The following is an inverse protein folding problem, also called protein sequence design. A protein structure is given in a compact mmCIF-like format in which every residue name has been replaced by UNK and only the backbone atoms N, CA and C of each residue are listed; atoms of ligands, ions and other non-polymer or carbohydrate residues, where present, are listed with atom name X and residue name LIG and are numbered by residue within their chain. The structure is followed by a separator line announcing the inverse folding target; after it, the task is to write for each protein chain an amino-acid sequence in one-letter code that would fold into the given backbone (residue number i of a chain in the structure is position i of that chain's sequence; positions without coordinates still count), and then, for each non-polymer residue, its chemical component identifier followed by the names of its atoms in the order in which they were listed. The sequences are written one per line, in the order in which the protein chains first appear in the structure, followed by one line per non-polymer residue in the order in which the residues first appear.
data_IF_783560968042
#
_entry.id   IF_783560968042
#
_cell.length_a   1.000
_cell.length_b   1.000
_cell.length_c   1.000
_cell.angle_alpha   90.00
_cell.angle_beta   90.00
_cell.angle_gamma   90.00
#
_symmetry.space_group_name_H-M   'P 1'
#
loop_
_entity.id
_entity.type
_entity.pdbx_description
1 polymer ?
#
# COMPACT_ATOMS: atom_id res chain seq x y z
N UNK A 1 -5.59 6.29 27.46
CA UNK A 1 -6.08 5.12 26.41
C UNK A 1 -4.48 5.04 26.07
N UNK A 2 -3.65 3.88 25.74
CA UNK A 2 -2.74 3.49 25.40
C UNK A 2 -2.59 3.15 24.25
N UNK A 3 -1.64 3.73 23.24
CA UNK A 3 -1.63 3.00 21.68
C UNK A 3 -0.77 1.85 21.80
N UNK A 4 -0.86 0.75 21.59
CA UNK A 4 -0.20 -0.06 21.60
C UNK A 4 0.80 -0.79 20.25
N UNK A 5 0.07 -0.56 18.80
CA UNK A 5 0.76 -1.18 17.72
C UNK A 5 0.22 -0.26 16.84
N UNK A 6 0.35 -0.48 15.42
CA UNK A 6 0.31 0.33 13.94
C UNK A 6 -0.42 -1.29 13.44
N UNK A 7 -1.73 -1.27 12.86
CA UNK A 7 -2.12 -2.81 12.53
C UNK A 7 -2.13 -2.38 10.59
N UNK A 8 -1.93 -1.11 10.13
CA UNK A 8 -1.38 -1.41 8.71
C UNK A 8 -1.60 0.21 8.05
N UNK A 9 -1.38 0.25 6.88
CA UNK A 9 -0.97 1.48 6.28
C UNK A 9 -1.97 0.93 4.62
N UNK A 10 -2.70 2.25 4.64
CA UNK A 10 -3.65 2.38 3.37
C UNK A 10 -3.07 2.79 2.57
N UNK A 11 -3.35 2.48 0.93
CA UNK A 11 -2.46 3.26 0.44
C UNK A 11 -3.88 3.23 -1.25
N UNK A 12 -3.66 4.51 -1.56
CA UNK A 12 -4.63 4.52 -3.13
C UNK A 12 -3.90 4.45 -4.49
N UNK A 13 -4.27 3.26 -4.80
CA UNK A 13 -3.41 3.43 -6.26
C UNK A 13 -4.80 3.27 -7.36
N UNK A 14 -3.99 4.01 -8.50
CA UNK A 14 -4.78 4.35 -9.30
C UNK A 14 -5.08 3.22 -10.52
N UNK A 15 -4.61 2.10 -10.53
CA UNK A 15 -5.06 0.63 -11.01
C UNK A 15 -4.39 0.19 -10.30
N UNK A 16 -5.72 -0.77 -10.06
CA UNK A 16 -5.64 -2.22 -9.01
C UNK A 16 -4.37 -3.45 -9.82
N UNK A 17 -4.43 -3.47 -10.77
CA UNK A 17 -3.83 -4.54 -11.94
C UNK A 17 -2.60 -4.50 -11.78
N UNK A 18 -2.04 -2.73 -12.02
CA UNK A 18 -0.70 -2.63 -12.11
C UNK A 18 -0.27 -2.74 -10.43
N UNK A 19 -1.15 -2.62 -9.75
CA UNK A 19 -0.61 -2.05 -8.18
C UNK A 19 -0.08 -3.91 -7.84
N UNK A 20 -1.56 -4.99 -7.82
CA UNK A 20 -1.47 -6.25 -7.67
C UNK A 20 -0.15 -7.38 -8.28
N UNK A 21 0.54 -6.76 -9.73
CA UNK A 21 1.54 -6.74 -9.91
C UNK A 21 2.75 -6.49 -9.48
N UNK A 22 2.96 -5.08 -9.11
CA UNK A 22 4.03 -4.77 -8.41
C UNK A 22 4.51 -5.47 -6.79
N UNK A 23 3.49 -4.80 -6.18
CA UNK A 23 3.34 -5.34 -4.70
C UNK A 23 3.05 -6.75 -4.64
N UNK A 24 2.54 -7.68 -5.33
CA UNK A 24 2.27 -8.96 -5.32
C UNK A 24 3.26 -10.18 -5.76
N UNK A 25 3.70 -9.33 -7.21
CA UNK A 25 4.39 -10.20 -8.10
C UNK A 25 6.17 -9.93 -7.76
N UNK A 26 6.53 -8.48 -8.03
CA UNK A 26 7.57 -8.06 -7.63
C UNK A 26 8.24 -7.80 -6.63
N UNK A 27 7.69 -7.53 -5.32
CA UNK A 27 7.72 -7.26 -4.05
C UNK A 27 7.57 -8.46 -3.52
N UNK A 28 6.67 -9.50 -3.95
CA UNK A 28 6.55 -11.39 -3.22
C UNK A 28 5.83 -10.89 -2.52
N UNK A 29 4.76 -9.90 -1.99
CA UNK A 29 4.29 -9.65 -0.96
C UNK A 29 2.54 -10.64 -0.83
N UNK A 30 2.57 -11.76 0.55
CA UNK A 30 1.72 -12.61 0.36
C UNK A 30 0.62 -11.72 0.61
N UNK A 31 -0.52 -12.38 -0.39
CA UNK A 31 -2.27 -11.63 -0.12
C UNK A 31 -2.92 -12.38 1.12
N UNK A 32 -3.78 -11.36 1.50
CA UNK A 32 -4.50 -11.79 2.80
C UNK A 32 -5.55 -12.04 2.13
N UNK A 33 -6.15 -12.85 2.64
CA UNK A 33 -8.20 -13.47 2.57
C UNK A 33 -8.74 -12.54 3.84
N UNK A 34 -8.67 -10.89 3.00
CA UNK A 34 -9.97 -10.37 3.95
C UNK A 34 -11.21 -9.91 2.67
N UNK A 35 -11.87 -9.94 3.13
CA UNK A 35 -13.44 -9.01 2.54
C UNK A 35 -13.19 -7.77 2.33
N UNK A 36 -13.21 -7.08 1.29
CA UNK A 36 -13.20 -5.84 0.74
C UNK A 36 -15.04 -5.74 0.52
N UNK A 37 -15.74 -4.17 -0.16
CA UNK A 37 -16.43 -4.07 0.04
C UNK A 37 -16.35 -3.18 -1.76
N UNK A 38 -15.09 -2.81 -1.62
CA UNK A 38 -14.58 -1.79 -2.97
C UNK A 38 -13.82 -2.54 -3.78
N UNK A 39 -12.85 -2.01 -5.03
CA UNK A 39 -11.81 -2.85 -5.67
C UNK A 39 -10.58 -2.52 -4.59
N UNK A 40 -9.61 -3.50 -4.12
CA UNK A 40 -8.72 -3.53 -3.57
C UNK A 40 -8.21 -5.01 -3.13
N UNK A 41 -7.20 -4.33 -1.93
CA UNK A 41 -6.33 -6.27 -1.66
C UNK A 41 -5.80 -6.00 -0.67
N UNK A 42 -5.20 -6.79 0.06
CA UNK A 42 -4.93 -6.35 1.19
C UNK A 42 -3.23 -7.72 1.41
N UNK A 43 -2.42 -7.49 1.74
CA UNK A 43 -1.02 -7.88 1.90
C UNK A 43 -0.12 -7.67 3.26
N UNK A 44 0.01 -8.97 3.97
CA UNK A 44 0.78 -9.56 5.03
C UNK A 44 2.34 -9.00 4.90
N UNK A 45 2.94 -8.49 6.35
CA UNK A 45 4.03 -8.29 6.44
C UNK A 45 4.37 -8.32 8.08
N UNK A 46 4.62 -9.76 7.97
CA UNK A 46 5.09 -9.80 9.49
C UNK A 46 3.65 -9.71 10.31
N UNK A 47 3.59 -8.55 11.25
CA UNK A 47 2.66 -8.20 12.20
C UNK A 47 1.98 -7.33 11.68
N UNK A 48 2.26 -6.37 10.18
CA UNK A 48 1.50 -5.39 10.04
C UNK A 48 0.81 -5.56 8.81
N UNK A 49 -0.23 -5.28 7.83
CA UNK A 49 -0.96 -4.84 6.62
C UNK A 49 -0.56 -3.94 5.71
N UNK A 50 -0.85 -4.12 4.45
CA UNK A 50 -1.08 -2.98 3.11
C UNK A 50 -2.10 -3.00 2.77
N UNK A 51 -3.05 -2.04 2.75
CA UNK A 51 -3.98 -2.21 2.04
C UNK A 51 -4.01 -1.15 0.92
N UNK A 52 -4.14 -1.73 -0.29
CA UNK A 52 -4.24 -0.99 -1.74
C UNK A 52 -6.08 -0.99 -1.77
N UNK A 53 -6.46 0.07 -2.14
CA UNK A 53 -7.67 0.52 -2.98
C UNK A 53 -7.50 1.68 -3.90
N UNK A 54 -8.40 1.04 -4.49
CA UNK A 54 -9.00 2.30 -5.78
C UNK A 54 -10.33 2.96 -5.31
N UNK A 55 -10.24 4.39 -5.69
CA UNK A 55 -10.94 5.24 -5.45
C UNK A 55 -11.51 5.88 -6.61
N UNK A 56 -12.82 6.03 -7.30
CA UNK A 56 -12.93 6.85 -8.15
C UNK A 56 -12.80 8.03 -8.28
N UNK A 57 -12.78 8.44 -7.15
CA UNK A 57 -12.75 10.53 -6.95
C UNK A 57 -11.27 10.75 -6.22
N UNK A 58 -10.57 9.82 -6.88
CA UNK A 58 -8.98 10.31 -5.97
C UNK A 58 -7.79 10.89 -7.69
N UNK A 59 -8.03 11.82 -7.05
CA UNK A 59 -6.52 12.75 -7.94
C UNK A 59 -5.75 13.01 -7.16
N UNK A 60 -4.83 11.82 -7.66
CA UNK A 60 -3.49 12.05 -7.26
C UNK A 60 -2.43 13.23 -7.48
N UNK A 61 -2.27 14.11 -6.60
CA UNK A 61 -1.26 15.54 -7.30
C UNK A 61 -0.07 15.07 -6.18
N UNK A 62 0.88 15.20 -7.02
CA UNK A 62 2.37 15.33 -6.09
C UNK A 62 2.62 16.41 -6.00
N UNK A 63 2.59 16.48 -4.57
CA UNK A 63 3.03 17.71 -3.99
C UNK A 63 4.80 18.43 -4.64
N UNK A 64 5.56 17.59 -4.67
CA UNK A 64 6.65 17.56 -5.08
C UNK A 64 7.23 16.63 -6.14
N UNK A 65 7.74 17.37 -7.26
CA UNK A 65 7.59 16.56 -8.40
C UNK A 65 9.06 15.80 -8.46
N UNK A 66 10.02 17.06 -7.87
CA UNK A 66 11.46 16.78 -7.93
C UNK A 66 11.93 16.04 -6.53
N UNK A 67 11.23 15.77 -5.02
CA UNK A 67 11.50 15.07 -4.38
C UNK A 67 10.30 14.23 -3.58
N UNK A 68 9.96 13.13 -4.35
CA UNK A 68 9.78 11.66 -4.34
C UNK A 68 9.40 11.75 -2.89
N UNK A 69 10.68 11.15 -2.33
CA UNK A 69 10.20 10.95 -0.87
C UNK A 69 9.65 12.10 0.49
N UNK A 70 9.37 12.72 -0.39
CA UNK A 70 8.81 14.01 0.51
C UNK A 70 6.91 13.87 0.38
N UNK A 71 6.40 13.52 -0.55
CA UNK A 71 5.35 12.93 -1.09
C UNK A 71 4.44 12.11 0.30
N UNK A 72 3.82 11.58 0.43
CA UNK A 72 3.05 10.52 1.04
C UNK A 72 3.65 9.20 0.07
N UNK A 73 4.65 8.72 1.51
CA UNK A 73 5.31 7.57 1.11
C UNK A 73 4.95 6.85 2.81
N UNK A 74 5.63 5.41 2.65
CA UNK A 74 6.06 4.75 3.46
C UNK A 74 7.22 3.50 2.81
N UNK A 75 7.78 3.22 4.02
CA UNK A 75 9.47 2.90 3.57
C UNK A 75 9.28 1.17 3.95
N UNK A 76 9.33 0.39 3.08
CA UNK A 76 9.97 -1.30 3.47
C UNK A 76 11.10 -1.50 3.38
N UNK A 77 12.16 -1.59 4.60
CA UNK A 77 13.42 -2.49 4.62
C UNK A 77 13.03 -3.83 3.91
N UNK A 78 14.38 -3.61 2.77
CA UNK A 78 14.56 -4.91 1.93
C UNK A 78 15.65 -5.80 2.31
N UNK A 79 15.96 -6.99 2.22
CA UNK A 79 17.32 -7.74 2.51
C UNK A 79 18.47 -7.15 1.35
N UNK A 80 17.97 -6.73 0.79
CA UNK A 80 18.95 -6.84 -1.07
C UNK A 80 18.49 -5.14 -1.28
N UNK A 81 18.96 -4.12 -1.81
CA UNK A 81 19.02 -3.17 -2.70
C UNK A 81 19.26 -3.01 -3.94
#
# INVERSE_FOLDING_TARGET
MTIIQCLHTAILVSDLEKAEHFYGDILGLEKVDRPLKYPGVWYQIGNYQIHLMVHSGFNFSLSNQEKWGRNHHFALGTDNL
#
